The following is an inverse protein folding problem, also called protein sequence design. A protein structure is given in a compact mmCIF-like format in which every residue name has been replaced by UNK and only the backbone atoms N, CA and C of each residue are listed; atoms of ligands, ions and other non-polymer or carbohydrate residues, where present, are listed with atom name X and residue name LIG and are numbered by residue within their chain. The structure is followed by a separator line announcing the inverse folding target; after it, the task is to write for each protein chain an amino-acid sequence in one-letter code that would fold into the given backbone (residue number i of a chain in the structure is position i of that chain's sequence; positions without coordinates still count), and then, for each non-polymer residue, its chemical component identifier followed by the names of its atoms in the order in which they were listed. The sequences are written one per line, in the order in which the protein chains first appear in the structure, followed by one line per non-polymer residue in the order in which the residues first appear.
data_IF_971254779702
#
_entry.id   IF_971254779702
#
_cell.length_a   1.000
_cell.length_b   1.000
_cell.length_c   1.000
_cell.angle_alpha   90.00
_cell.angle_beta   90.00
_cell.angle_gamma   90.00
#
_symmetry.space_group_name_H-M   'P 1'
#
loop_
_entity.id
_entity.type
_entity.pdbx_description
1 polymer ?
#
# COMPACT_ATOMS: atom_id res chain seq x y z
N UNK A 1 -4.85 -7.93 11.98
CA UNK A 1 -4.19 -8.33 10.88
C UNK A 1 -3.20 -9.17 11.77
N UNK A 2 -2.60 -10.43 11.73
CA UNK A 2 -1.60 -10.95 12.87
C UNK A 2 -0.59 -11.80 11.91
N UNK A 3 -0.03 -11.65 11.17
CA UNK A 3 0.95 -11.94 10.17
C UNK A 3 0.81 -13.30 8.76
N UNK A 4 1.39 -12.94 8.11
CA UNK A 4 0.84 -13.62 6.78
C UNK A 4 2.01 -14.35 6.06
N UNK A 5 1.58 -15.68 5.53
CA UNK A 5 3.23 -16.11 5.03
C UNK A 5 3.22 -15.67 3.85
N UNK A 6 4.21 -16.02 3.29
CA UNK A 6 5.03 -15.41 2.04
C UNK A 6 6.11 -16.56 1.38
N UNK A 7 5.79 -17.73 0.98
CA UNK A 7 6.27 -18.99 0.57
C UNK A 7 7.39 -18.44 -0.72
N UNK A 8 8.42 -19.51 -1.17
CA UNK A 8 9.39 -19.03 -2.14
C UNK A 8 8.34 -18.99 -3.62
N UNK A 9 7.34 -19.21 -3.39
CA UNK A 9 6.55 -19.10 -5.12
C UNK A 9 5.86 -17.68 -4.64
N UNK A 10 5.93 -17.03 -3.98
CA UNK A 10 5.56 -15.82 -3.64
C UNK A 10 3.57 -16.11 -3.27
N UNK A 11 3.22 -16.93 -2.89
CA UNK A 11 1.76 -17.10 -2.42
C UNK A 11 1.50 -16.25 -1.82
N UNK A 12 0.79 -15.54 -1.88
CA UNK A 12 0.08 -14.33 -0.52
C UNK A 12 -1.32 -15.56 -0.01
N UNK A 13 -0.79 -15.89 1.29
CA UNK A 13 -1.94 -16.23 2.36
C UNK A 13 -2.75 -14.92 3.20
N UNK A 14 -4.09 -15.05 3.43
CA UNK A 14 -4.41 -13.63 4.33
C UNK A 14 -5.04 -14.64 5.34
N UNK A 15 -4.66 -14.42 6.74
CA UNK A 15 -5.17 -15.13 7.64
C UNK A 15 -6.24 -13.92 8.76
N UNK A 16 -7.37 -14.67 8.87
CA UNK A 16 -8.18 -13.70 9.57
C UNK A 16 -8.50 -14.79 10.88
N UNK A 17 -7.96 -13.78 12.23
CA UNK A 17 -8.30 -14.70 13.31
C UNK A 17 -7.85 -15.94 14.04
N UNK A 18 -6.66 -16.01 13.12
CA UNK A 18 -5.76 -17.09 13.37
C UNK A 18 -6.02 -18.34 13.34
N UNK A 19 -7.59 -18.53 12.82
CA UNK A 19 -7.65 -20.18 12.04
C UNK A 19 -8.58 -20.08 10.57
N UNK A 20 -8.34 -19.37 10.14
CA UNK A 20 -9.14 -18.95 8.74
C UNK A 20 -8.31 -17.68 7.23
N UNK A 21 -7.60 -19.71 6.92
CA UNK A 21 -6.57 -18.66 5.70
C UNK A 21 -7.80 -18.32 4.87
N UNK A 22 -7.73 -17.30 4.05
CA UNK A 22 -8.29 -16.91 2.96
C UNK A 22 -6.87 -16.85 1.65
N UNK A 23 -7.27 -17.69 0.18
CA UNK A 23 -6.66 -17.60 -0.83
C UNK A 23 -7.28 -16.29 -1.53
N UNK A 24 -6.09 -15.60 -1.81
CA UNK A 24 -6.19 -14.39 -2.50
C UNK A 24 -7.12 -13.67 -4.08
N UNK A 25 -7.40 -15.11 -4.42
CA UNK A 25 -8.54 -15.12 -5.25
C UNK A 25 -9.76 -15.02 -4.98
N UNK A 26 -10.07 -15.10 -3.36
CA UNK A 26 -11.17 -14.80 -2.98
C UNK A 26 -11.74 -13.17 -2.18
N UNK A 27 -10.30 -12.43 -2.15
CA UNK A 27 -10.63 -11.08 -1.58
C UNK A 27 -11.78 -10.50 -2.45
N UNK A 28 -11.84 -9.47 -2.56
CA UNK A 28 -12.11 -8.34 -2.92
C UNK A 28 -11.66 -7.62 -3.63
N UNK A 29 -11.45 -6.91 -4.84
CA UNK A 29 -10.58 -6.14 -5.43
C UNK A 29 -9.34 -5.15 -4.29
N UNK A 30 -10.40 -4.10 -3.94
CA UNK A 30 -10.20 -2.95 -3.02
C UNK A 30 -9.45 -4.03 -1.41
N UNK A 31 -9.67 -4.91 -1.45
CA UNK A 31 -8.98 -5.87 -0.38
C UNK A 31 -7.95 -6.27 -0.94
N UNK A 32 -7.32 -6.64 -2.28
CA UNK A 32 -6.65 -7.11 -3.10
C UNK A 32 -5.25 -6.29 -2.98
N UNK A 33 -5.74 -4.90 -3.28
CA UNK A 33 -4.90 -3.75 -3.35
C UNK A 33 -4.46 -2.95 -2.30
N UNK A 34 -5.35 -3.11 -1.02
CA UNK A 34 -4.86 -3.02 -0.10
C UNK A 34 -3.82 -4.00 0.67
N UNK A 35 -3.45 -4.77 0.31
CA UNK A 35 -2.51 -5.82 0.80
C UNK A 35 -1.24 -5.93 0.07
N UNK A 36 -1.52 -5.76 -1.12
CA UNK A 36 -0.72 -5.67 -1.90
C UNK A 36 -0.20 -4.15 -1.90
N UNK A 37 -0.84 -3.51 -2.03
CA UNK A 37 0.30 -1.82 -1.32
C UNK A 37 1.14 -1.91 0.09
N UNK A 38 0.30 -2.49 1.05
CA UNK A 38 1.29 -2.99 2.38
C UNK A 38 2.25 -4.03 2.25
N UNK A 39 2.31 -5.19 1.50
CA UNK A 39 3.17 -5.60 0.37
C UNK A 39 4.29 -5.03 0.12
N UNK A 40 4.13 -4.22 -0.57
CA UNK A 40 4.36 -3.41 -1.91
C UNK A 40 5.83 -2.44 -0.95
N UNK A 41 5.27 -1.46 0.02
CA UNK A 41 6.13 -1.28 0.71
C UNK A 41 6.81 -2.01 1.87
N UNK A 42 6.54 -2.78 2.39
CA UNK A 42 7.15 -3.69 3.18
C UNK A 42 8.47 -4.06 2.42
N UNK A 43 8.44 -4.28 0.94
CA UNK A 43 9.09 -5.17 0.51
C UNK A 43 10.53 -4.18 -0.14
N UNK A 44 9.65 -2.71 -0.24
CA UNK A 44 10.67 -1.67 -0.77
C UNK A 44 11.66 -1.17 0.48
N UNK A 45 10.70 -1.34 2.08
CA UNK A 45 11.64 -0.85 3.00
C UNK A 45 12.57 -1.99 3.56
N UNK A 46 12.21 -3.27 3.23
CA UNK A 46 13.89 -3.88 3.23
C UNK A 46 14.55 -3.63 2.37
N UNK A 47 14.47 -3.78 0.73
CA UNK A 47 15.52 -3.29 0.29
C UNK A 47 15.81 -2.16 -0.39
N UNK A 48 15.55 -1.16 0.34
CA UNK A 48 16.17 0.01 0.89
C UNK A 48 17.33 0.31 1.90
N UNK A 49 16.91 -0.77 2.98
CA UNK A 49 16.84 -1.01 4.24
C UNK A 49 17.39 0.55 4.85
N UNK A 50 18.77 1.19 5.27
CA UNK A 50 19.36 2.57 5.43
C UNK A 50 19.07 3.49 4.77
N UNK A 51 19.02 2.91 3.17
CA UNK A 51 19.08 4.04 2.32
C UNK A 51 17.80 5.21 2.13
N UNK A 52 17.80 6.31 1.99
CA UNK A 52 17.11 7.12 1.08
C UNK A 52 16.35 6.52 -0.38
N UNK A 53 15.49 6.13 -0.64
CA UNK A 53 14.66 5.44 -1.75
C UNK A 53 13.88 6.00 -2.52
N UNK A 54 13.31 5.95 -3.75
CA UNK A 54 12.37 6.54 -4.34
C UNK A 54 11.31 5.36 -4.63
N UNK A 55 10.12 5.25 -4.40
CA UNK A 55 8.50 4.90 -4.82
C UNK A 55 8.29 6.00 -5.27
N UNK A 56 7.82 5.45 -6.37
CA UNK A 56 6.89 5.74 -7.86
C UNK A 56 5.27 5.45 -7.89
N UNK A 57 4.69 5.36 -7.29
CA UNK A 57 3.09 4.93 -7.45
C UNK A 57 1.89 5.66 -8.03
N UNK A 58 0.74 5.21 -9.26
CA UNK A 58 0.14 5.45 -10.20
C UNK A 58 -1.44 5.26 -9.66
N UNK A 59 -2.04 6.16 -9.43
CA UNK A 59 -3.46 6.09 -8.49
C UNK A 59 -4.28 4.30 -8.28
N UNK A 60 -2.99 4.12 -6.84
CA UNK A 60 -3.11 2.63 -6.54
C UNK A 60 -4.20 2.43 -4.84
N UNK A 61 -4.53 3.93 -4.91
CA UNK A 61 -5.79 4.04 -3.82
C UNK A 61 -7.46 4.18 -4.12
N UNK A 62 -7.45 4.07 -6.03
CA UNK A 62 -8.36 4.19 -6.57
C UNK A 62 -9.81 3.19 -6.27
N UNK A 63 -9.36 2.30 -5.61
CA UNK A 63 -10.65 1.02 -5.82
C UNK A 63 -10.73 0.99 -4.29
N UNK A 64 -9.91 1.50 -3.58
CA UNK A 64 -10.14 1.84 -1.65
C UNK A 64 -11.09 1.95 -1.04
N UNK A 65 -12.06 1.92 0.02
CA UNK A 65 -13.16 2.66 0.37
C UNK A 65 -12.67 3.90 1.45
N UNK A 66 -13.29 4.44 1.46
CA UNK A 66 -12.57 5.97 2.35
C UNK A 66 -11.82 5.62 3.23
N UNK A 67 -12.50 4.71 4.54
CA UNK A 67 -11.32 4.58 5.34
C UNK A 67 -10.35 4.01 5.26
N UNK A 68 -10.19 2.92 4.36
CA UNK A 68 -9.15 2.53 4.14
C UNK A 68 -8.07 3.04 3.21
N UNK A 69 -8.63 3.96 2.38
CA UNK A 69 -8.25 4.92 1.65
C UNK A 69 -7.27 5.65 2.46
N UNK A 70 -7.86 6.58 3.47
CA UNK A 70 -7.16 7.26 4.60
C UNK A 70 -6.09 6.44 5.58
N UNK A 71 -6.50 5.31 5.68
CA UNK A 71 -5.23 4.65 6.41
C UNK A 71 -3.92 4.48 5.85
N UNK A 72 -4.34 4.43 4.17
CA UNK A 72 -3.18 3.97 3.20
C UNK A 72 -2.31 5.27 2.93
N UNK A 73 -3.34 6.39 2.66
CA UNK A 73 -2.48 7.66 2.53
C UNK A 73 -1.68 8.20 4.13
N UNK A 74 -2.04 7.88 5.15
CA UNK A 74 -1.16 8.07 6.42
C UNK A 74 0.09 6.83 6.04
N UNK A 75 -0.17 5.74 6.01
CA UNK A 75 1.04 5.06 6.00
C UNK A 75 2.28 5.62 5.05
N UNK A 76 1.52 5.76 3.78
CA UNK A 76 2.68 6.48 2.71
C UNK A 76 3.14 7.59 2.94
N UNK A 77 2.34 8.60 3.84
CA UNK A 77 3.05 10.00 4.40
C UNK A 77 4.21 9.00 5.75
N UNK A 78 4.13 8.54 6.35
CA UNK A 78 5.06 7.73 7.09
C UNK A 78 5.98 7.14 6.41
N UNK A 79 5.82 6.45 5.30
CA UNK A 79 6.79 6.17 4.60
C UNK A 79 7.74 7.23 3.93
N UNK A 80 7.15 8.25 3.34
CA UNK A 80 7.63 9.48 2.51
C UNK A 80 8.48 10.33 3.77
N UNK A 81 8.65 10.02 5.18
CA UNK A 81 9.11 10.49 6.02
C UNK A 81 10.75 10.26 5.99
N UNK A 82 10.96 9.00 5.53
CA UNK A 82 12.11 8.26 5.05
C UNK A 82 13.03 7.99 3.51
N UNK A 83 11.96 8.16 2.58
CA UNK A 83 11.76 7.51 1.15
C UNK A 83 11.33 8.76 0.27
N UNK A 84 11.70 9.10 -0.63
CA UNK A 84 10.95 9.89 -1.65
C UNK A 84 9.75 9.20 -2.31
N UNK A 85 8.53 9.77 -2.22
CA UNK A 85 7.27 9.10 -2.60
C UNK A 85 6.99 9.89 -4.25
N UNK A 86 6.54 9.77 -5.06
CA UNK A 86 6.09 10.61 -6.24
C UNK A 86 4.87 9.63 -6.39
N UNK A 87 3.39 10.12 -6.45
CA UNK A 87 2.17 9.72 -6.48
C UNK A 87 1.65 10.50 -7.79
N UNK A 88 0.86 9.36 -8.62
CA UNK A 88 0.21 10.18 -9.29
C UNK A 88 -0.80 9.57 -9.34
N UNK A 89 -2.11 10.64 -9.51
CA UNK A 89 -3.99 9.97 -9.79
C UNK A 89 -4.72 11.06 -10.09
N UNK A 90 -5.39 11.00 -10.62
CA UNK A 90 -6.76 11.85 -11.68
C UNK A 90 -7.64 12.27 -10.45
N UNK A 91 -7.61 12.20 -9.14
CA UNK A 91 -8.46 12.10 -8.29
C UNK A 91 -7.69 13.72 -7.14
N UNK A 92 -8.64 14.85 -7.03
CA UNK A 92 -8.26 15.89 -6.23
C UNK A 92 -8.24 16.09 -4.91
N UNK A 93 -9.40 14.39 -4.62
CA UNK A 93 -9.65 14.60 -3.03
C UNK A 93 -8.14 13.37 -2.24
N UNK A 94 -7.93 12.66 -3.68
CA UNK A 94 -6.81 11.66 -3.28
C UNK A 94 -5.71 12.83 -2.72
N UNK A 95 -5.28 13.51 -3.90
CA UNK A 95 -4.05 14.37 -4.02
C UNK A 95 -3.86 15.12 -2.63
N UNK A 96 -5.47 15.97 -2.35
CA UNK A 96 -5.16 16.70 -1.32
C UNK A 96 -4.96 15.73 0.28
N UNK A 97 -5.95 14.76 0.03
CA UNK A 97 -5.50 13.56 1.31
C UNK A 97 -3.85 13.16 0.86
N UNK A 98 -3.30 12.84 0.50
CA UNK A 98 -1.49 12.45 0.43
C UNK A 98 -1.15 13.68 0.71
N UNK A 99 -1.25 15.09 0.80
CA UNK A 99 -0.77 16.46 0.23
C UNK A 99 0.50 16.45 -0.01
N UNK A 100 1.52 17.11 0.41
CA UNK A 100 3.03 17.13 -0.05
C UNK A 100 2.79 18.45 -0.93
N UNK A 101 4.23 18.48 -1.54
CA UNK A 101 4.04 19.29 -2.96
C UNK A 101 3.04 18.57 -4.18
N UNK A 102 1.82 19.81 -3.87
CA UNK A 102 1.13 19.09 -4.92
C UNK A 102 1.41 19.80 -6.68
N UNK A 103 1.81 19.20 -7.65
CA UNK A 103 1.94 19.47 -9.39
C UNK A 103 0.72 19.26 -9.83
N UNK A 104 -0.10 20.33 -10.62
CA UNK A 104 -0.87 20.44 -11.13
C UNK A 104 -0.64 20.25 -12.91
N UNK A 105 -0.91 19.23 -13.89
CA UNK A 105 -0.30 19.24 -14.93
C UNK A 105 -2.10 19.52 -15.84
#
# INVERSE_FOLDING_TARGET
FTSGDIDNSFQLILEKGGNTSIPVELLSTGTYDAVALALRLAVTEYIFGDQKGLLILDDCLVDLDPGRKQAAAELLKQFAEKHQVIFTTCSPDTANLLGGAIINM
#
